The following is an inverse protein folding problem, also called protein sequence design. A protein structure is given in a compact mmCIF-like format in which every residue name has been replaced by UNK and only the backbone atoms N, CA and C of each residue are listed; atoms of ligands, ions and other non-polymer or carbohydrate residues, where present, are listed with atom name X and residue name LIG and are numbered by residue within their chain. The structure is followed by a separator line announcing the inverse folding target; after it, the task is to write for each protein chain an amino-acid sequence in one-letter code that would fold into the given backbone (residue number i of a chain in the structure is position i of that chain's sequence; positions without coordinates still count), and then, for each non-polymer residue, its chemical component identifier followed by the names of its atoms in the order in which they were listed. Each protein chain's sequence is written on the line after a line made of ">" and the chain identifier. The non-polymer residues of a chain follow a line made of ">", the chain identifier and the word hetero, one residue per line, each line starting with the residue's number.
data_IF_276896964059
#
_entry.id   IF_276896964059
#
_cell.length_a   1.000
_cell.length_b   1.000
_cell.length_c   1.000
_cell.angle_alpha   90.00
_cell.angle_beta   90.00
_cell.angle_gamma   90.00
#
_symmetry.space_group_name_H-M   'P 1'
#
loop_
_entity.id
_entity.type
_entity.pdbx_description
1 polymer ?
#
# COMPACT_ATOMS: atom_id res chain seq x y z
N UNK A 1 12.68 2.30 20.82
CA UNK A 1 13.18 2.97 19.42
C UNK A 1 11.26 3.76 18.95
N UNK A 2 12.17 4.57 18.37
CA UNK A 2 10.74 5.21 17.87
C UNK A 2 9.65 4.36 17.57
N UNK A 3 8.58 4.59 16.94
CA UNK A 3 7.55 3.98 15.84
C UNK A 3 7.76 4.70 14.29
N UNK A 4 8.03 3.48 13.46
CA UNK A 4 8.12 4.05 11.77
C UNK A 4 6.85 5.20 11.56
N UNK A 5 5.28 4.06 11.72
CA UNK A 5 4.30 4.36 11.74
C UNK A 5 3.81 5.14 12.67
N UNK A 6 3.25 6.25 13.18
CA UNK A 6 2.55 6.60 14.38
C UNK A 6 1.23 7.35 13.77
N UNK A 7 0.42 6.89 14.73
CA UNK A 7 -1.61 7.84 14.49
C UNK A 7 -1.61 8.11 15.60
N UNK A 8 -1.70 9.58 15.92
CA UNK A 8 -1.76 10.02 17.34
C UNK A 8 -3.56 10.97 17.47
N UNK A 9 -4.10 10.42 18.00
CA UNK A 9 -5.98 10.75 17.78
C UNK A 9 -6.43 11.59 17.20
N UNK A 10 -6.26 10.48 15.86
CA UNK A 10 -6.50 11.06 14.27
C UNK A 10 -8.18 11.18 14.13
N UNK A 11 -8.52 11.71 13.65
CA UNK A 11 -10.17 11.91 13.81
C UNK A 11 -9.77 12.42 11.90
N UNK A 12 -11.04 11.58 11.70
CA UNK A 12 -11.68 11.62 10.42
C UNK A 12 -13.41 12.04 10.57
N UNK A 13 -13.94 13.02 9.89
CA UNK A 13 -15.15 13.46 9.20
C UNK A 13 -14.91 13.76 7.95
N UNK A 14 -16.13 13.16 7.28
CA UNK A 14 -16.68 13.69 5.88
C UNK A 14 -17.72 14.18 6.15
N UNK A 15 -17.91 15.48 4.76
CA UNK A 15 -18.62 16.57 5.50
C UNK A 15 -19.73 15.87 4.04
N UNK A 16 -20.87 15.68 4.27
CA UNK A 16 -21.63 14.96 2.48
C UNK A 16 -23.00 16.01 2.70
N UNK A 17 -22.73 17.74 2.17
CA UNK A 17 -24.54 18.01 2.06
C UNK A 17 -24.63 18.17 3.60
N UNK A 18 -25.77 17.76 4.16
CA UNK A 18 -26.13 18.48 5.73
C UNK A 18 -25.77 17.09 6.25
N UNK A 19 -25.29 15.95 6.38
CA UNK A 19 -24.86 14.90 6.87
C UNK A 19 -23.52 14.40 7.38
N UNK A 20 -22.61 14.51 8.05
CA UNK A 20 -21.47 14.34 8.79
C UNK A 20 -21.27 13.08 8.98
N UNK A 21 -20.04 11.95 8.42
CA UNK A 21 -19.56 10.48 8.39
C UNK A 21 -18.78 11.00 9.08
N UNK A 22 -18.66 10.33 10.22
CA UNK A 22 -17.20 10.44 11.02
C UNK A 22 -16.77 8.98 10.75
N UNK A 23 -15.97 9.11 9.86
CA UNK A 23 -14.70 7.78 9.18
C UNK A 23 -14.10 7.47 10.36
N UNK A 24 -13.30 8.04 10.65
CA UNK A 24 -12.22 7.96 12.03
C UNK A 24 -12.36 8.38 13.52
N UNK A 25 -12.48 7.67 14.41
CA UNK A 25 -12.94 8.31 15.86
C UNK A 25 -11.40 8.16 16.80
N UNK A 26 -10.87 8.85 17.47
CA UNK A 26 -9.84 8.85 18.09
C UNK A 26 -9.07 7.26 17.81
N UNK A 27 -8.40 7.23 16.57
CA UNK A 27 -7.61 6.46 16.19
C UNK A 27 -6.07 6.40 16.92
N UNK A 28 -5.59 5.67 17.48
CA UNK A 28 -4.57 5.54 18.14
C UNK A 28 -3.82 4.48 17.88
N UNK A 29 -2.44 4.16 17.04
CA UNK A 29 -1.43 3.10 16.62
C UNK A 29 -0.06 3.02 16.09
N UNK A 30 0.76 2.45 16.08
CA UNK A 30 2.06 2.41 15.85
C UNK A 30 2.42 0.99 15.34
N UNK A 31 3.19 0.94 14.18
CA UNK A 31 4.18 0.20 13.17
C UNK A 31 5.73 0.16 13.39
N UNK A 32 5.87 -0.76 13.39
CA UNK A 32 7.45 -0.36 13.89
C UNK A 32 7.99 -0.68 11.68
N UNK A 33 9.35 -0.54 12.23
CA UNK A 33 10.12 -0.43 10.76
C UNK A 33 10.24 -1.87 10.46
N UNK A 34 10.23 -2.28 9.01
CA UNK A 34 10.14 -3.63 8.48
C UNK A 34 9.51 -4.90 9.68
N UNK A 35 7.82 -4.43 9.67
CA UNK A 35 6.91 -5.33 10.25
C UNK A 35 5.91 -5.10 9.11
N UNK A 36 5.30 -6.94 8.74
CA UNK A 36 4.46 -7.06 7.90
C UNK A 36 2.91 -6.63 8.93
N UNK A 37 2.31 -5.24 8.86
CA UNK A 37 1.49 -5.16 9.74
C UNK A 37 0.02 -5.91 8.69
N UNK A 38 -1.09 -5.88 9.24
CA UNK A 38 -2.45 -6.30 8.66
C UNK A 38 -3.69 -5.45 9.21
N UNK A 39 -4.10 -4.54 8.94
CA UNK A 39 -5.37 -3.82 9.18
C UNK A 39 -6.88 -4.49 8.70
N UNK A 40 -7.29 -5.25 9.80
CA UNK A 40 -8.53 -5.61 9.64
C UNK A 40 -9.80 -4.86 10.61
N UNK A 41 -10.77 -5.38 9.91
CA UNK A 41 -12.38 -4.57 10.04
C UNK A 41 -13.43 -5.15 9.14
N UNK A 42 -14.38 -4.57 9.82
CA UNK A 42 -16.20 -4.62 8.93
C UNK A 42 -15.90 -3.90 7.44
N UNK A 43 -16.42 -4.17 6.49
CA UNK A 43 -16.77 -2.98 5.41
C UNK A 43 -17.14 -1.73 5.87
N UNK A 44 -16.76 -0.50 5.54
CA UNK A 44 -16.58 0.73 5.97
C UNK A 44 -16.23 0.94 7.46
N UNK A 45 -15.66 0.24 8.27
CA UNK A 45 -14.98 0.32 9.47
C UNK A 45 -13.62 1.60 9.45
N UNK A 46 -13.72 2.17 8.09
CA UNK A 46 -12.54 3.31 8.47
C UNK A 46 -11.07 2.55 7.39
N UNK A 47 -11.01 1.26 7.31
CA UNK A 47 -10.06 1.00 6.97
C UNK A 47 -9.17 1.56 5.36
N UNK A 48 -10.17 1.92 4.59
CA UNK A 48 -9.46 2.79 3.37
C UNK A 48 -8.92 3.97 3.77
N UNK A 49 -10.17 4.64 4.45
CA UNK A 49 -9.27 6.10 5.04
C UNK A 49 -8.13 6.13 6.20
N UNK A 50 -8.17 5.20 6.85
CA UNK A 50 -6.64 4.80 7.09
C UNK A 50 -5.22 5.25 6.06
N UNK A 51 -5.59 4.17 5.09
CA UNK A 51 -4.90 3.79 4.14
C UNK A 51 -4.14 4.87 3.36
N UNK A 52 -5.57 5.36 2.92
CA UNK A 52 -5.78 6.77 2.34
C UNK A 52 -4.57 7.52 3.25
N UNK A 53 -5.20 8.31 4.71
CA UNK A 53 -4.74 9.16 5.03
C UNK A 53 -2.95 9.03 5.75
N UNK A 54 -2.49 8.04 5.60
CA UNK A 54 -1.12 7.13 6.07
C UNK A 54 -0.45 7.69 4.54
N UNK A 55 -1.13 7.25 3.39
CA UNK A 55 -0.35 7.31 1.78
C UNK A 55 -0.65 8.99 2.04
N UNK A 56 -0.76 9.77 2.05
CA UNK A 56 -1.30 11.49 1.62
C UNK A 56 -2.36 11.19 0.41
N UNK A 57 -2.84 10.63 0.61
CA UNK A 57 -4.00 10.58 -0.23
C UNK A 57 -5.35 11.23 0.35
N UNK A 58 -5.81 11.40 1.26
CA UNK A 58 -6.20 11.82 2.06
C UNK A 58 -5.93 12.87 3.17
N UNK A 59 -6.31 13.89 3.69
CA UNK A 59 -6.39 14.52 5.12
C UNK A 59 -7.03 14.09 6.27
N UNK A 60 -6.58 13.81 7.25
CA UNK A 60 -7.16 14.23 8.94
C UNK A 60 -8.06 14.84 9.06
N UNK A 61 -9.03 14.87 9.55
CA UNK A 61 -9.53 16.26 10.37
C UNK A 61 -9.13 16.85 11.85
N UNK A 62 -8.43 16.08 12.44
CA UNK A 62 -7.93 16.40 13.47
C UNK A 62 -6.73 15.25 14.33
N UNK A 63 -5.40 15.22 14.71
CA UNK A 63 -4.99 14.41 15.19
C UNK A 63 -3.48 14.77 14.70
N UNK A 64 -2.98 13.78 14.93
CA UNK A 64 -1.16 13.43 13.92
C UNK A 64 -0.89 12.63 13.50
N UNK A 65 -0.33 12.28 11.94
CA UNK A 65 -0.04 11.25 11.58
C UNK A 65 1.61 11.28 11.13
N UNK A 66 2.63 10.14 11.38
CA UNK A 66 3.78 10.12 11.55
C UNK A 66 4.38 8.98 10.77
N UNK A 67 5.42 9.63 10.00
CA UNK A 67 6.38 8.44 9.27
C UNK A 67 7.87 8.65 9.26
N UNK A 68 8.64 7.73 10.10
CA UNK A 68 10.02 7.31 10.13
C UNK A 68 10.29 9.11 11.13
N UNK A 69 9.49 9.72 11.88
CA UNK A 69 9.62 10.51 12.81
C UNK A 69 9.23 11.79 11.85
N UNK A 70 8.66 12.12 10.95
CA UNK A 70 8.38 13.16 10.49
C UNK A 70 6.94 13.05 10.28
N UNK A 71 6.30 14.47 10.49
CA UNK A 71 4.46 14.71 10.58
C UNK A 71 4.24 14.70 9.49
N UNK A 72 3.53 14.06 9.35
CA UNK A 72 3.00 13.23 7.10
C UNK A 72 1.99 14.57 7.27
N UNK A 73 0.85 14.58 8.54
CA UNK A 73 -0.34 15.37 8.40
C UNK A 73 0.11 16.60 8.19
N UNK A 74 1.12 17.00 8.83
CA UNK A 74 1.63 18.88 8.15
C UNK A 74 1.83 19.33 7.21
N UNK A 75 1.79 17.84 6.09
CA UNK A 75 2.52 18.20 4.70
C UNK A 75 1.71 19.33 4.02
N UNK A 76 2.14 19.98 3.27
CA UNK A 76 1.43 20.81 2.15
C UNK A 76 0.99 20.30 1.22
N UNK A 77 0.68 20.60 -0.19
CA UNK A 77 0.47 19.51 -1.31
C UNK A 77 2.03 19.77 -2.32
N UNK A 78 2.71 20.50 -2.04
CA UNK A 78 3.86 19.89 -2.39
C UNK A 78 4.99 18.84 -1.89
N UNK A 79 4.94 18.58 -0.77
CA UNK A 79 5.64 17.79 -0.05
C UNK A 79 4.86 16.25 0.08
N UNK A 80 3.35 16.39 0.16
CA UNK A 80 2.47 15.22 -0.44
C UNK A 80 2.73 14.69 -1.52
N UNK A 81 2.92 15.10 -2.73
CA UNK A 81 3.40 14.99 -4.03
C UNK A 81 4.79 14.34 -4.06
N UNK A 82 6.00 14.76 -3.19
CA UNK A 82 7.02 14.13 -3.06
C UNK A 82 6.63 12.82 -2.21
N UNK A 83 6.21 12.95 -1.02
CA UNK A 83 6.07 12.01 -0.40
C UNK A 83 4.90 10.57 -1.10
N UNK A 84 4.26 10.93 -1.39
CA UNK A 84 3.40 9.78 -2.88
C UNK A 84 4.66 9.04 -3.73
N UNK A 85 5.30 10.19 -4.16
CA UNK A 85 6.59 9.89 -4.95
C UNK A 85 7.60 8.65 -4.21
N UNK A 86 8.15 9.47 -3.59
CA UNK A 86 9.04 8.45 -3.33
C UNK A 86 9.40 7.90 -2.13
N UNK A 87 8.07 8.31 -0.63
CA UNK A 87 8.07 7.30 0.39
C UNK A 87 7.54 5.97 0.46
N UNK A 88 5.86 6.29 -0.50
CA UNK A 88 4.97 5.34 -0.48
C UNK A 88 5.00 4.53 -1.97
N UNK A 89 4.56 3.02 -1.77
CA UNK A 89 4.15 2.81 -3.07
C UNK A 89 2.98 1.94 -2.64
N UNK A 90 1.69 2.08 -3.40
CA UNK A 90 0.74 1.72 -3.42
C UNK A 90 0.09 0.30 -4.56
N UNK A 91 -0.31 -0.79 -3.36
CA UNK A 91 -0.93 -1.76 -4.08
C UNK A 91 -2.44 -1.92 -4.36
N UNK A 92 -3.39 -1.48 -4.96
CA UNK A 92 -4.67 -1.90 -4.83
C UNK A 92 -5.29 -3.11 -5.66
N UNK A 93 -6.56 -3.62 -5.04
CA UNK A 93 -7.82 -4.32 -5.12
C UNK A 93 -7.67 -4.77 -7.13
N UNK A 94 -7.74 -3.36 -7.65
CA UNK A 94 -7.99 -3.62 -9.32
C UNK A 94 -6.77 -3.28 -9.64
N UNK A 95 -5.89 -3.68 -9.95
CA UNK A 95 -4.60 -3.35 -10.26
C UNK A 95 -4.12 -2.28 -11.01
N UNK A 96 -5.08 -1.33 -11.60
CA UNK A 96 -4.47 0.08 -11.73
C UNK A 96 -3.91 0.00 -13.04
N UNK A 97 -3.40 -0.97 -13.83
CA UNK A 97 -2.52 -0.73 -15.12
C UNK A 97 -2.84 -0.20 -16.04
N UNK A 98 -1.99 0.45 -16.83
CA UNK A 98 -2.27 0.92 -17.83
C UNK A 98 -2.48 -0.02 -19.58
N UNK A 99 -3.35 0.04 -19.67
CA UNK A 99 -3.74 -1.02 -20.73
C UNK A 99 -3.17 -1.02 -22.16
N UNK A 100 -2.73 0.05 -22.20
CA UNK A 100 -1.69 0.33 -23.52
C UNK A 100 -0.44 0.03 -23.37
N UNK A 101 0.17 -0.25 -22.42
CA UNK A 101 1.28 -0.18 -21.92
C UNK A 101 2.01 -2.01 -21.33
N UNK A 102 2.78 -2.35 -21.56
CA UNK A 102 3.46 -3.69 -21.43
C UNK A 102 3.63 -3.80 -19.81
N UNK A 103 3.67 -4.90 -19.51
CA UNK A 103 4.13 -5.21 -18.12
C UNK A 103 5.36 -4.46 -17.45
N UNK A 104 6.51 -4.76 -18.48
CA UNK A 104 7.77 -3.50 -18.23
C UNK A 104 7.40 -2.39 -18.22
N UNK A 105 7.19 -1.56 -19.33
CA UNK A 105 6.39 -0.34 -19.32
C UNK A 105 5.46 0.31 -18.19
N UNK A 106 4.65 -0.74 -17.35
CA UNK A 106 3.60 -0.05 -16.33
C UNK A 106 4.91 0.00 -15.36
N UNK A 107 5.53 -0.87 -15.06
CA UNK A 107 6.88 -0.46 -14.14
C UNK A 107 7.86 0.61 -14.43
N UNK A 108 8.38 1.00 -15.42
CA UNK A 108 9.28 1.87 -15.41
C UNK A 108 8.34 3.12 -15.81
N UNK A 109 7.57 3.46 -15.83
CA UNK A 109 6.47 4.56 -16.02
C UNK A 109 6.70 5.09 -14.80
N UNK A 110 6.10 4.27 -13.57
CA UNK A 110 6.92 4.60 -12.09
C UNK A 110 7.75 4.61 -11.28
N UNK A 111 9.03 4.08 -12.07
CA UNK A 111 10.38 4.25 -11.66
C UNK A 111 10.80 5.38 -12.31
N UNK A 112 10.90 5.86 -13.82
CA UNK A 112 10.54 7.44 -14.22
C UNK A 112 10.85 8.67 -13.51
N UNK A 113 9.85 8.75 -12.72
CA UNK A 113 9.63 9.84 -11.82
C UNK A 113 10.50 9.71 -10.16
N UNK A 114 10.89 8.59 -10.13
CA UNK A 114 11.76 8.42 -8.78
C UNK A 114 13.22 9.04 -8.59
N UNK A 115 13.37 9.16 -7.55
CA UNK A 115 15.22 9.58 -7.53
C UNK A 115 15.76 8.81 -7.66
N UNK A 116 15.81 7.44 -6.96
CA UNK A 116 17.07 6.49 -6.53
C UNK A 116 15.33 5.06 -6.93
N UNK A 117 15.34 5.12 -8.52
CA UNK A 117 14.31 3.72 -8.21
C UNK A 117 15.31 1.97 -8.43
N UNK A 118 14.34 1.03 -8.33
CA UNK A 118 15.33 -0.09 -9.03
C UNK A 118 14.72 -0.39 -10.64
N UNK A 119 15.73 -0.97 -10.89
CA UNK A 119 15.60 -1.63 -12.11
C UNK A 119 13.50 -2.60 -12.53
N UNK A 120 13.59 -2.07 -13.34
CA UNK A 120 12.12 -2.39 -13.78
C UNK A 120 11.81 -3.87 -13.98
N UNK A 121 13.08 -4.16 -14.79
CA UNK A 121 13.34 -5.76 -15.04
C UNK A 121 13.68 -6.62 -13.99
N UNK A 122 14.91 -6.52 -13.32
CA UNK A 122 14.86 -6.96 -12.21
C UNK A 122 13.83 -7.20 -11.38
N UNK A 123 13.19 -5.96 -10.72
CA UNK A 123 11.91 -6.11 -9.87
C UNK A 123 10.82 -6.90 -10.49
N UNK A 124 10.16 -7.19 -12.15
CA UNK A 124 9.75 -7.65 -12.56
C UNK A 124 10.11 -9.46 -12.63
N UNK A 125 11.45 -9.16 -12.42
CA UNK A 125 11.66 -10.92 -12.36
C UNK A 125 11.71 -11.58 -11.35
N UNK A 126 11.84 -10.77 -10.01
CA UNK A 126 11.49 -11.07 -8.56
C UNK A 126 10.40 -11.48 -8.38
N UNK A 127 9.46 -10.76 -8.79
CA UNK A 127 7.92 -11.43 -8.70
C UNK A 127 7.66 -12.33 -9.34
N UNK A 128 8.43 -12.98 -10.10
CA UNK A 128 8.19 -14.25 -11.02
C UNK A 128 7.49 -13.92 -12.52
N UNK A 129 7.90 -12.86 -13.38
CA UNK A 129 7.26 -12.35 -14.44
C UNK A 129 8.26 -12.16 -15.22
N UNK A 130 9.90 -12.39 -15.11
CA UNK A 130 10.51 -12.84 -16.50
C UNK A 130 10.34 -13.01 -17.78
N UNK A 131 9.47 -13.89 -18.07
CA UNK A 131 8.72 -14.06 -19.05
C UNK A 131 7.59 -13.61 -19.63
N UNK A 132 7.08 -12.54 -19.11
CA UNK A 132 5.84 -11.62 -19.07
C UNK A 132 6.28 -10.18 -19.40
N UNK A 133 7.22 -10.09 -19.34
CA UNK A 133 7.68 -8.32 -19.35
C UNK A 133 7.08 -7.87 -20.35
N UNK A 134 6.84 -8.38 -21.62
CA UNK A 134 6.36 -7.52 -23.02
C UNK A 134 5.19 -8.11 -23.25
N UNK A 135 4.48 -8.62 -22.23
CA UNK A 135 3.12 -9.33 -22.31
C UNK A 135 2.04 -7.26 -22.14
N UNK A 136 1.19 -7.21 -22.52
CA UNK A 136 -0.02 -6.46 -22.15
C UNK A 136 -0.68 -6.70 -21.41
N UNK A 137 -1.60 -6.34 -20.18
CA UNK A 137 -2.34 -6.50 -18.81
C UNK A 137 -3.35 -7.48 -19.52
N UNK A 138 -4.45 -7.12 -20.80
CA UNK A 138 -5.09 -8.10 -21.25
C UNK A 138 -4.45 -9.47 -21.48
N UNK A 139 -3.15 -9.71 -21.46
CA UNK A 139 -2.63 -10.88 -22.13
C UNK A 139 -1.94 -11.64 -20.42
N UNK A 140 -2.00 -11.19 -19.47
CA UNK A 140 -1.77 -11.46 -18.23
C UNK A 140 -2.94 -11.82 -17.90
N UNK A 141 -2.64 -13.12 -16.51
CA UNK A 141 -3.97 -13.76 -15.38
C UNK A 141 -4.23 -12.04 -14.50
N UNK A 142 -5.08 -12.47 -13.70
CA UNK A 142 -5.26 -11.92 -12.60
C UNK A 142 -4.41 -11.35 -11.29
N UNK A 143 -3.58 -12.36 -11.02
CA UNK A 143 -2.38 -12.88 -10.26
C UNK A 143 -1.32 -12.09 -10.73
N UNK A 144 -1.14 -12.41 -12.15
CA UNK A 144 -0.13 -11.68 -12.62
C UNK A 144 -0.48 -9.74 -12.74
N UNK A 145 -1.13 -9.79 -13.09
CA UNK A 145 -1.56 -7.79 -13.14
C UNK A 145 -1.16 -7.52 -12.21
N UNK A 146 -1.87 -8.28 -10.78
CA UNK A 146 -1.76 -7.96 -9.51
C UNK A 146 0.19 -7.89 -9.08
N UNK A 147 0.93 -8.89 -9.44
CA UNK A 147 2.39 -8.82 -9.67
C UNK A 147 2.67 -7.90 -10.31
N UNK A 148 2.64 -7.45 -11.16
CA UNK A 148 2.95 -6.53 -12.30
C UNK A 148 2.55 -5.17 -11.08
N UNK A 149 1.47 -5.16 -10.60
CA UNK A 149 1.30 -3.64 -9.70
C UNK A 149 2.26 -3.63 -8.52
N UNK A 150 2.29 -5.06 -8.18
CA UNK A 150 3.33 -4.73 -6.68
C UNK A 150 4.73 -4.65 -7.23
N UNK A 151 5.19 -4.93 -8.17
CA UNK A 151 6.39 -4.88 -9.00
C UNK A 151 6.48 -3.10 -9.58
N UNK A 152 5.16 -2.28 -10.12
CA UNK A 152 5.42 -1.12 -10.07
C UNK A 152 5.28 0.04 -8.87
N UNK A 153 4.54 -0.82 -7.82
CA UNK A 153 5.04 0.00 -6.57
C UNK A 153 6.75 0.24 -5.94
N UNK A 154 6.71 -1.13 -5.89
CA UNK A 154 8.20 -2.03 -5.55
C UNK A 154 9.55 -1.12 -6.46
N UNK A 155 9.26 -0.70 -7.60
CA UNK A 155 10.24 -0.34 -8.39
C UNK A 155 10.39 1.27 -7.79
N UNK A 156 9.37 2.01 -7.58
CA UNK A 156 10.07 2.95 -6.65
C UNK A 156 10.86 3.03 -5.69
N UNK A 157 11.50 2.06 -4.63
CA UNK A 157 12.15 1.71 -3.98
C UNK A 157 11.52 2.36 -2.69
N UNK A 158 10.24 1.87 -2.20
CA UNK A 158 9.73 3.07 -1.12
C UNK A 158 9.91 2.93 0.16
N UNK A 159 9.98 3.34 1.23
CA UNK A 159 9.95 3.14 2.63
C UNK A 159 8.38 2.35 2.99
N UNK A 160 7.21 2.35 2.68
CA UNK A 160 6.20 1.91 2.99
C UNK A 160 5.69 1.33 1.89
N UNK A 161 5.33 0.41 1.91
CA UNK A 161 4.38 -0.22 0.77
C UNK A 161 2.61 -0.71 1.30
N UNK A 162 1.73 0.42 0.71
CA UNK A 162 0.54 0.27 1.36
C UNK A 162 -0.63 -0.66 -0.02
N UNK A 163 -1.18 -1.72 0.81
CA UNK A 163 -1.88 -2.20 0.20
C UNK A 163 -3.05 -2.45 0.57
N UNK A 164 -4.31 -2.23 -0.20
CA UNK A 164 -6.18 -2.20 -0.45
C UNK A 164 -6.28 -3.71 -1.24
N UNK A 165 -6.68 -4.32 -0.08
CA UNK A 165 -6.93 -5.94 -0.45
C UNK A 165 -6.73 -6.24 -1.94
N UNK A 166 -5.11 -6.37 -1.50
CA UNK A 166 -4.76 -6.84 -2.52
C UNK A 166 -4.83 -8.28 -3.38
N UNK A 167 -5.59 -9.11 -2.71
CA UNK A 167 -5.97 -10.39 -2.98
C UNK A 167 -7.76 -10.66 -2.69
N UNK A 168 -8.64 -9.38 -3.09
CA UNK A 168 -10.05 -9.55 -3.11
C UNK A 168 -10.50 -9.74 -4.50
N UNK A 169 -9.65 -9.82 -5.71
CA UNK A 169 -10.34 -10.05 -6.83
C UNK A 169 -9.51 -11.06 -7.27
N UNK A 170 -8.35 -11.94 -7.15
CA UNK A 170 -7.89 -13.58 -7.06
C UNK A 170 -8.87 -14.36 -6.58
N UNK A 171 -8.25 -15.83 -6.98
CA UNK A 171 -8.69 -17.15 -6.44
C UNK A 171 -7.61 -17.24 -5.19
N UNK A 172 -7.96 -18.43 -4.24
CA UNK A 172 -7.58 -18.47 -2.79
C UNK A 172 -6.00 -18.64 -3.45
N UNK A 173 -5.44 -19.35 -4.19
CA UNK A 173 -4.04 -20.06 -4.31
C UNK A 173 -3.19 -18.87 -4.81
N UNK A 174 -3.83 -18.23 -5.79
CA UNK A 174 -3.01 -16.85 -6.49
C UNK A 174 -3.03 -16.06 -5.00
N UNK A 175 -3.89 -15.75 -4.63
CA UNK A 175 -3.93 -14.72 -3.21
C UNK A 175 -2.52 -14.97 -2.47
N UNK A 176 -2.66 -16.80 -1.78
CA UNK A 176 -1.60 -17.22 -1.19
C UNK A 176 -0.19 -16.57 -1.49
N UNK A 177 -0.24 -16.65 -3.02
CA UNK A 177 1.21 -16.73 -3.30
C UNK A 177 1.37 -15.24 -3.48
N UNK A 178 0.54 -14.17 -3.60
CA UNK A 178 0.60 -12.50 -3.77
C UNK A 178 0.78 -12.34 -2.34
N UNK A 179 0.17 -12.69 -1.45
CA UNK A 179 1.04 -12.59 -0.02
C UNK A 179 1.95 -12.74 0.63
N UNK A 180 2.49 -14.39 0.20
CA UNK A 180 3.57 -14.43 0.35
C UNK A 180 5.08 -13.63 -0.36
N UNK A 181 4.82 -13.02 -1.39
CA UNK A 181 5.55 -12.20 -2.35
C UNK A 181 5.68 -10.82 -1.28
N UNK A 182 4.48 -10.22 -0.56
CA UNK A 182 4.43 -9.41 -0.30
C UNK A 182 5.00 -9.66 1.46
N UNK A 183 4.81 -10.41 1.88
CA UNK A 183 5.85 -10.69 2.75
C UNK A 183 7.37 -11.02 3.23
N UNK A 184 7.47 -11.36 1.73
CA UNK A 184 8.92 -11.87 1.59
C UNK A 184 9.64 -11.11 1.40
N UNK A 185 8.82 -9.68 0.87
CA UNK A 185 9.52 -8.34 0.26
C UNK A 185 9.63 -7.02 1.64
N UNK A 186 8.94 -7.42 3.08
CA UNK A 186 9.04 -6.93 3.75
C UNK A 186 10.19 -7.80 4.90
N UNK A 187 10.45 -9.17 4.02
CA UNK A 187 11.22 -10.02 5.51
C UNK A 187 12.71 -9.58 4.58
N UNK A 188 12.78 -9.71 3.17
CA UNK A 188 14.40 -9.60 2.74
C UNK A 188 14.73 -8.35 2.42
N UNK A 189 13.92 -7.16 1.72
CA UNK A 189 14.23 -5.83 1.85
C UNK A 189 14.27 -4.76 3.03
N UNK A 190 13.71 -5.19 3.76
CA UNK A 190 13.36 -4.30 5.40
C UNK A 190 12.57 -3.19 4.73
N UNK A 191 11.44 -3.77 4.22
CA UNK A 191 10.24 -2.83 3.81
C UNK A 191 9.43 -3.17 4.87
N UNK A 192 8.46 -2.10 5.13
CA UNK A 192 7.40 -2.00 6.15
C UNK A 192 6.37 -1.99 5.53
N UNK A 193 5.26 -3.15 5.21
CA UNK A 193 4.44 -3.35 4.96
C UNK A 193 3.14 -3.00 5.27
N UNK A 194 2.52 -2.47 4.87
CA UNK A 194 0.65 -2.76 5.57
C UNK A 194 0.08 -2.61 4.54
N UNK A 195 -1.09 -3.95 4.94
CA UNK A 195 -1.98 -4.85 4.22
C UNK A 195 -3.28 -4.54 5.04
N UNK A 196 -4.07 -3.52 4.21
CA UNK A 196 -5.99 -3.62 4.41
C UNK A 196 -6.76 -5.14 4.13
N UNK A 197 -7.38 -5.30 4.57
CA UNK A 197 -8.14 -6.24 4.23
C UNK A 197 -9.44 -6.97 5.40
N UNK A 198 -10.22 -7.00 4.74
CA UNK A 198 -11.47 -7.89 5.76
C UNK A 198 -11.34 -9.76 5.67
N UNK A 199 -10.25 -9.85 4.89
CA UNK A 199 -10.07 -11.56 5.38
C UNK A 199 -9.03 -11.72 6.85
N UNK A 200 -9.78 -12.36 7.30
CA UNK A 200 -8.79 -12.27 8.99
C UNK A 200 -8.15 -13.55 9.11
N UNK A 201 -7.98 -14.09 8.02
CA UNK A 201 -7.07 -15.07 7.78
C UNK A 201 -5.59 -15.20 7.51
N UNK A 202 -5.78 -14.05 7.02
CA UNK A 202 -4.33 -13.02 6.88
C UNK A 202 -3.28 -12.69 8.20
N UNK A 203 -4.03 -12.52 9.39
CA UNK A 203 -3.62 -12.20 10.26
C UNK A 203 -2.57 -13.01 10.82
N UNK A 204 -2.82 -14.38 10.74
CA UNK A 204 -1.80 -15.40 11.15
C UNK A 204 -0.49 -15.07 10.60
N UNK A 205 -0.29 -14.36 9.71
CA UNK A 205 0.59 -14.22 8.84
C UNK A 205 1.55 -12.71 9.12
N UNK A 206 0.83 -12.06 9.86
CA UNK A 206 0.99 -10.46 10.08
C UNK A 206 2.16 -10.54 11.73
N UNK A 207 3.17 -9.65 11.74
CA UNK A 207 3.97 -9.67 12.55
C UNK A 207 2.89 -8.60 13.52
N UNK A 208 2.36 -7.69 13.41
CA UNK A 208 0.96 -6.80 13.93
C UNK A 208 0.19 -6.69 13.53
N UNK A 209 -1.24 -6.96 14.40
CA UNK A 209 -2.14 -7.05 13.75
C UNK A 209 -3.16 -5.73 14.63
N UNK A 210 -4.05 -4.65 13.55
CA UNK A 210 -4.84 -3.75 14.29
C UNK A 210 -6.30 -4.06 13.77
N UNK A 211 -7.17 -3.97 14.29
CA UNK A 211 -8.53 -4.04 14.33
C UNK A 211 -9.20 -2.72 14.12
N UNK A 212 -10.10 -2.72 13.21
CA UNK A 212 -11.42 -0.95 13.15
C UNK A 212 -12.32 -1.87 13.53
N UNK A 213 -12.56 -1.16 14.71
CA UNK A 213 -14.21 -1.99 14.36
C UNK A 213 -15.06 0.04 14.58
#
# INVERSE_FOLDING_TARGET
>A
MSAFVEFQHVNKVYHTGEVDIQALNDVNFEINKGEFCVIVGASGAGKTTILNILGGMDSLTDGKVFLDGEEVSAYNKRKLTGYRRYDVGFVFQFYNLVQNLTALENVELAAQICKDPLDAAEVLAEVGLKDRMANFPAQLSGGEQQRVAIARALAKNPKLLLCDEPTGALDYNTGKAVLKLLQDTCRNKGKTVVVITHNQALTAMADRVITVK
#
